data_IF_245493197736
#
_entry.id   IF_245493197736
#
_cell.length_a   1.000
_cell.length_b   1.000
_cell.length_c   1.000
_cell.angle_alpha   90.00
_cell.angle_beta   90.00
_cell.angle_gamma   90.00
#
_symmetry.space_group_name_H-M   'P 1'
#
loop_
_entity.id
_entity.type
_entity.pdbx_description
1 polymer ?
#
# COMPACT_ATOMS: atom_id res chain seq x y z
N UNK A 1 -0.80 28.40 8.43
CA UNK A 1 -1.81 27.43 9.52
C UNK A 1 -2.62 26.76 8.56
N UNK A 2 -2.88 25.52 8.71
CA UNK A 2 -3.56 24.51 7.66
C UNK A 2 -3.31 23.32 8.76
N UNK A 3 -4.09 22.87 9.80
CA UNK A 3 -4.16 21.71 10.25
C UNK A 3 -4.85 20.60 9.41
N UNK A 4 -4.02 19.88 8.80
CA UNK A 4 -4.69 18.40 8.49
C UNK A 4 -4.70 17.33 9.73
N UNK A 5 -6.31 17.00 9.84
CA UNK A 5 -6.37 16.52 10.64
C UNK A 5 -6.38 14.63 10.28
N UNK A 6 -5.29 13.70 10.89
CA UNK A 6 -5.74 12.49 10.75
C UNK A 6 -6.68 12.42 11.06
N UNK A 7 -7.13 11.19 10.49
CA UNK A 7 -8.21 10.76 11.26
C UNK A 7 -7.66 8.61 10.86
N UNK A 8 -7.76 8.44 11.94
CA UNK A 8 -7.24 6.93 11.61
C UNK A 8 -8.49 6.23 11.73
N UNK A 9 -8.81 5.44 10.91
CA UNK A 9 -9.87 4.50 10.66
C UNK A 9 -9.02 3.20 10.50
N UNK A 10 -9.45 2.85 12.15
CA UNK A 10 -8.38 1.09 11.93
C UNK A 10 -9.80 0.30 11.77
N UNK A 11 -9.82 -0.15 10.38
CA UNK A 11 -10.49 -1.24 9.89
C UNK A 11 -10.15 -2.33 10.48
N UNK A 12 -10.57 -2.66 11.32
CA UNK A 12 -10.87 -4.13 11.81
C UNK A 12 -11.25 -4.70 11.04
N UNK A 13 -11.06 -6.31 9.91
CA UNK A 13 -11.53 -7.05 9.57
C UNK A 13 -11.70 -7.98 10.10
N UNK A 14 -13.00 -8.10 10.53
CA UNK A 14 -13.97 -9.17 11.23
C UNK A 14 -14.37 -10.04 9.76
N UNK A 15 -13.83 -11.59 9.88
CA UNK A 15 -14.17 -12.40 9.62
C UNK A 15 -15.59 -12.21 9.51
N UNK A 16 -16.57 -12.10 8.40
CA UNK A 16 -17.79 -12.12 7.88
C UNK A 16 -18.19 -13.95 8.13
N UNK A 17 -18.66 -14.38 8.83
CA UNK A 17 -18.95 -15.85 9.07
C UNK A 17 -20.20 -15.90 7.70
N UNK A 18 -20.22 -16.44 7.00
CA UNK A 18 -21.21 -17.14 5.84
C UNK A 18 -21.67 -18.22 6.84
N UNK A 19 -22.76 -17.54 7.83
CA UNK A 19 -23.92 -18.21 8.17
C UNK A 19 -24.95 -18.64 7.49
N UNK A 20 -24.99 -19.23 6.08
CA UNK A 20 -26.15 -19.82 5.82
C UNK A 20 -27.25 -20.27 6.66
N UNK A 21 -28.65 -19.60 6.25
CA UNK A 21 -29.70 -19.99 7.36
C UNK A 21 -30.18 -21.44 6.83
N UNK A 22 -30.29 -22.45 7.49
CA UNK A 22 -30.76 -23.63 7.22
C UNK A 22 -32.31 -23.41 7.05
N UNK A 23 -33.32 -23.33 5.74
CA UNK A 23 -34.36 -22.58 5.64
C UNK A 23 -34.92 -24.88 5.99
N UNK A 24 -34.92 -24.95 7.02
CA UNK A 24 -35.99 -26.25 7.68
C UNK A 24 -37.69 -26.12 6.55
N UNK A 25 -37.88 -26.91 6.21
CA UNK A 25 -38.92 -26.74 5.32
C UNK A 25 -40.07 -26.89 6.22
N UNK A 26 -40.90 -25.70 6.81
CA UNK A 26 -41.79 -26.02 7.74
C UNK A 26 -43.19 -27.05 6.86
N UNK A 27 -42.60 -28.19 7.80
CA UNK A 27 -43.98 -29.03 7.42
C UNK A 27 -45.36 -28.86 9.05
N UNK A 28 -45.96 -28.05 8.04
CA UNK A 28 -46.83 -27.52 9.20
C UNK A 28 -47.76 -28.50 8.42
N UNK A 29 -48.14 -29.78 8.95
CA UNK A 29 -49.39 -30.43 9.05
C UNK A 29 -50.42 -30.06 10.15
N UNK A 30 -51.41 -29.06 9.14
CA UNK A 30 -52.21 -29.06 10.00
C UNK A 30 -52.95 -30.41 10.13
N UNK A 31 -53.71 -30.88 11.87
CA UNK A 31 -54.34 -31.88 11.52
C UNK A 31 -55.58 -31.19 12.30
N UNK A 32 -56.95 -31.52 10.93
CA UNK A 32 -58.15 -30.97 11.10
C UNK A 32 -58.44 -32.60 11.89
N UNK A 33 -58.83 -32.64 13.09
CA UNK A 33 -59.39 -33.38 13.86
C UNK A 33 -60.75 -33.28 13.17
N UNK A 34 -61.39 -33.58 12.56
CA UNK A 34 -63.17 -33.80 12.15
C UNK A 34 -63.63 -34.86 13.28
N UNK A 35 -64.20 -34.37 14.37
CA UNK A 35 -65.27 -35.07 15.42
C UNK A 35 -66.28 -35.96 14.42
N UNK A 36 -66.14 -37.43 14.39
CA UNK A 36 -67.20 -37.76 13.41
C UNK A 36 -67.22 -39.18 13.81
N UNK A 37 -68.04 -39.95 14.40
CA UNK A 37 -68.94 -41.15 14.58
C UNK A 37 -67.74 -42.55 14.93
N UNK A 38 -68.22 -42.75 16.29
CA UNK A 38 -68.47 -44.17 17.09
C UNK A 38 -67.01 -45.33 17.07
N UNK A 39 -66.74 -45.09 18.54
CA UNK A 39 -65.87 -46.04 18.97
C UNK A 39 -65.78 -47.47 18.28
N UNK A 40 -65.19 -47.36 17.48
CA UNK A 40 -64.18 -48.86 16.95
C UNK A 40 -63.31 -49.10 18.13
N UNK A 41 -63.70 -50.39 18.62
CA UNK A 41 -62.64 -50.65 20.11
C UNK A 41 -61.36 -50.39 19.73
N UNK A 42 -60.35 -49.86 20.91
CA UNK A 42 -58.92 -49.85 20.69
C UNK A 42 -58.55 -51.39 20.69
N UNK A 43 -58.43 -51.86 19.60
CA UNK A 43 -58.23 -53.61 19.60
C UNK A 43 -56.70 -53.50 19.95
N UNK A 44 -56.30 -53.86 21.61
CA UNK A 44 -55.00 -53.39 22.04
C UNK A 44 -54.98 -55.34 21.88
N UNK A 45 -55.11 -55.66 20.92
CA UNK A 45 -54.86 -56.94 20.61
C UNK A 45 -53.11 -57.00 20.40
N UNK A 46 -52.15 -57.36 21.51
CA UNK A 46 -50.61 -57.32 21.52
C UNK A 46 -50.04 -57.72 20.24
N UNK A 47 -49.39 -56.96 19.56
CA UNK A 47 -49.02 -57.02 18.35
C UNK A 47 -48.76 -58.52 18.66
N UNK A 48 -48.83 -59.34 17.43
CA UNK A 48 -48.86 -60.47 17.31
C UNK A 48 -47.48 -60.79 17.70
N UNK A 49 -46.65 -62.05 18.15
CA UNK A 49 -45.18 -62.27 17.74
C UNK A 49 -44.26 -62.02 16.48
N UNK A 50 -45.19 -62.27 15.38
CA UNK A 50 -44.63 -62.22 14.36
C UNK A 50 -44.67 -60.65 13.55
N UNK A 51 -45.36 -59.88 13.59
CA UNK A 51 -45.86 -58.01 13.69
C UNK A 51 -44.79 -57.70 14.25
N UNK A 52 -44.13 -58.06 15.66
CA UNK A 52 -42.94 -57.41 16.18
C UNK A 52 -41.82 -57.94 15.77
N UNK A 53 -41.71 -59.03 15.12
CA UNK A 53 -40.40 -59.62 14.46
C UNK A 53 -40.17 -59.33 13.48
N UNK A 54 -41.25 -58.85 12.51
CA UNK A 54 -41.39 -58.15 11.19
C UNK A 54 -40.96 -56.34 11.48
N UNK A 55 -41.39 -56.08 12.48
CA UNK A 55 -40.53 -54.54 12.95
C UNK A 55 -39.52 -54.16 13.19
N UNK A 56 -38.63 -55.35 14.01
CA UNK A 56 -37.33 -55.56 14.13
C UNK A 56 -36.63 -55.62 12.97
N UNK A 57 -37.01 -56.81 12.49
CA UNK A 57 -36.13 -56.64 10.85
C UNK A 57 -36.37 -55.86 10.47
N UNK A 58 -37.57 -55.14 10.11
CA UNK A 58 -37.40 -53.78 8.99
C UNK A 58 -36.79 -52.76 9.62
N UNK A 59 -36.68 -52.48 10.70
CA UNK A 59 -35.81 -51.83 11.78
C UNK A 59 -34.09 -52.04 11.72
N UNK A 60 -33.90 -53.06 11.87
CA UNK A 60 -32.65 -53.73 11.39
C UNK A 60 -32.22 -53.29 10.25
N UNK A 61 -32.71 -53.36 9.04
CA UNK A 61 -32.37 -53.02 7.34
C UNK A 61 -32.23 -52.00 7.32
N UNK A 62 -33.38 -50.98 8.03
CA UNK A 62 -33.06 -49.59 8.12
C UNK A 62 -32.07 -49.13 8.48
N UNK A 63 -31.50 -49.75 9.79
CA UNK A 63 -30.25 -49.34 10.47
C UNK A 63 -29.19 -49.75 9.60
N UNK A 64 -28.97 -50.65 9.27
CA UNK A 64 -27.78 -51.43 7.82
C UNK A 64 -27.61 -50.62 7.36
N UNK A 65 -28.40 -50.21 6.33
CA UNK A 65 -28.32 -48.83 5.15
C UNK A 65 -28.08 -47.68 5.51
N UNK A 66 -28.72 -46.77 6.58
CA UNK A 66 -28.18 -46.07 7.67
C UNK A 66 -26.53 -45.71 7.45
N UNK A 67 -25.94 -47.25 8.18
CA UNK A 67 -24.59 -47.66 8.37
C UNK A 67 -23.75 -47.24 7.41
N UNK A 68 -24.34 -48.31 6.45
CA UNK A 68 -23.89 -48.08 4.81
C UNK A 68 -23.42 -46.89 4.49
N UNK A 69 -24.47 -46.09 4.82
CA UNK A 69 -24.47 -44.60 4.12
C UNK A 69 -23.51 -43.78 4.76
N UNK A 70 -23.42 -43.89 5.91
CA UNK A 70 -22.62 -43.06 7.11
C UNK A 70 -21.41 -43.88 6.75
N UNK A 71 -21.05 -44.45 6.36
CA UNK A 71 -19.97 -45.25 5.57
C UNK A 71 -19.09 -44.60 4.81
N UNK A 72 -20.31 -44.53 3.28
CA UNK A 72 -19.77 -43.63 2.11
C UNK A 72 -19.33 -42.13 2.63
N UNK A 73 -20.62 -41.70 3.31
CA UNK A 73 -19.81 -40.42 3.63
C UNK A 73 -18.67 -39.39 4.45
N UNK A 74 -18.84 -40.78 5.58
CA UNK A 74 -17.04 -40.96 5.90
C UNK A 74 -16.08 -41.00 4.99
N UNK A 75 -15.80 -41.99 3.91
CA UNK A 75 -14.77 -41.95 3.22
C UNK A 75 -15.14 -40.71 2.47
N UNK A 76 -16.28 -40.00 1.88
CA UNK A 76 -15.87 -38.72 0.99
C UNK A 76 -15.28 -37.83 1.77
N UNK A 77 -15.87 -37.65 3.01
CA UNK A 77 -14.82 -36.52 4.09
C UNK A 77 -13.49 -36.48 4.07
N UNK A 78 -13.13 -38.07 3.97
CA UNK A 78 -11.69 -38.12 4.35
C UNK A 78 -11.18 -37.43 3.24
N UNK A 79 -11.66 -37.96 2.07
CA UNK A 79 -10.92 -37.28 0.54
C UNK A 79 -10.87 -36.20 0.37
N UNK A 80 -12.29 -35.13 1.40
CA UNK A 80 -12.29 -33.74 1.03
C UNK A 80 -11.15 -32.88 1.82
N UNK A 81 -11.15 -33.58 3.05
CA UNK A 81 -10.04 -33.43 3.94
C UNK A 81 -8.49 -33.60 3.40
N UNK A 82 -8.22 -33.97 2.86
CA UNK A 82 -7.05 -34.66 1.87
C UNK A 82 -6.99 -33.48 1.12
N UNK A 83 -8.02 -33.25 -0.14
CA UNK A 83 -8.11 -32.21 -1.13
C UNK A 83 -7.44 -30.92 -0.43
N UNK A 84 -8.54 -30.74 1.22
CA UNK A 84 -8.18 -29.05 1.57
C UNK A 84 -6.16 -29.24 2.08
N UNK A 85 -6.34 -30.35 3.08
CA UNK A 85 -5.08 -30.69 3.36
C UNK A 85 -3.49 -30.22 2.40
N UNK A 86 -4.07 -30.91 1.01
CA UNK A 86 -3.12 -30.44 -0.05
C UNK A 86 -3.34 -29.19 -0.98
N UNK A 87 -3.79 -28.58 -0.14
CA UNK A 87 -4.29 -26.95 -0.75
C UNK A 87 -3.86 -25.78 0.16
N UNK A 88 -4.22 -26.16 1.69
CA UNK A 88 -3.42 -25.73 2.48
C UNK A 88 -1.86 -25.75 2.84
N UNK A 89 -1.54 -26.66 2.11
CA UNK A 89 0.07 -26.64 1.88
C UNK A 89 1.02 -25.87 1.07
N UNK A 90 0.00 -26.25 -0.48
CA UNK A 90 0.38 -25.24 -1.38
C UNK A 90 0.13 -24.07 -1.15
N UNK A 91 -0.78 -23.76 -0.48
CA UNK A 91 -1.00 -21.92 -0.12
C UNK A 91 0.02 -21.52 0.82
N UNK A 92 0.29 -22.48 2.14
CA UNK A 92 1.26 -22.01 2.46
C UNK A 92 2.99 -21.93 1.91
N UNK A 93 2.92 -23.07 1.01
CA UNK A 93 4.48 -22.58 0.18
C UNK A 93 4.27 -21.19 -0.60
N UNK A 94 3.26 -21.04 -1.29
CA UNK A 94 2.87 -19.85 -1.76
C UNK A 94 3.56 -18.48 -0.90
N UNK A 95 3.44 -18.80 0.07
CA UNK A 95 2.89 -17.63 1.25
C UNK A 95 4.53 -17.49 1.76
N UNK A 96 4.86 -18.31 2.01
CA UNK A 96 6.48 -18.46 2.70
C UNK A 96 7.25 -17.85 1.30
N UNK A 97 7.13 -18.37 0.01
CA UNK A 97 7.73 -18.04 -1.38
C UNK A 97 7.64 -15.99 -0.84
N UNK A 98 6.63 -15.72 -1.17
CA UNK A 98 6.27 -14.33 -1.09
C UNK A 98 6.76 -13.52 -0.22
N UNK A 99 6.77 -14.26 1.00
CA UNK A 99 7.39 -13.36 2.25
C UNK A 99 8.88 -13.44 2.23
N UNK A 100 9.25 -14.40 1.80
CA UNK A 100 10.96 -13.72 1.07
C UNK A 100 11.46 -13.17 -0.10
N UNK A 101 10.33 -12.88 -1.11
CA UNK A 101 10.43 -11.95 -1.95
C UNK A 101 9.88 -10.73 -1.62
N UNK A 102 8.81 -10.42 -0.78
CA UNK A 102 8.67 -8.99 -0.30
C UNK A 102 9.95 -8.46 0.98
N UNK A 103 10.98 -9.64 1.51
CA UNK A 103 11.64 -9.65 2.05
C UNK A 103 13.26 -8.85 1.32
N UNK A 104 13.26 -9.46 0.11
CA UNK A 104 14.22 -8.95 -0.77
C UNK A 104 13.66 -7.43 -1.67
N UNK A 105 12.82 -7.04 -1.75
CA UNK A 105 12.16 -6.06 -2.10
C UNK A 105 12.26 -4.84 -1.02
N UNK A 106 12.28 -4.93 0.32
CA UNK A 106 11.60 -3.92 1.15
C UNK A 106 13.60 -3.63 1.34
N UNK A 107 14.79 -4.74 1.00
CA UNK A 107 15.67 -4.42 1.52
C UNK A 107 16.44 -3.84 0.18
N UNK A 108 15.93 -3.77 -1.18
CA UNK A 108 16.38 -3.22 -2.18
C UNK A 108 15.98 -1.92 -2.45
N UNK A 109 14.44 -1.62 -1.52
CA UNK A 109 13.86 -0.35 -1.45
C UNK A 109 14.71 0.38 -0.24
N UNK A 110 15.36 -0.57 0.39
CA UNK A 110 15.85 0.70 1.58
C UNK A 110 17.09 1.08 0.90
N UNK A 111 17.73 0.23 0.11
CA UNK A 111 19.24 0.67 -0.22
C UNK A 111 19.07 1.65 -1.70
N UNK A 112 18.23 1.55 -2.21
CA UNK A 112 18.11 2.78 -3.05
C UNK A 112 17.15 4.21 -2.44
N UNK A 113 16.83 4.19 -1.12
CA UNK A 113 16.33 5.35 -0.79
C UNK A 113 17.66 5.65 -0.06
N UNK A 114 18.97 5.09 0.60
CA UNK A 114 19.73 5.74 0.79
C UNK A 114 20.42 6.02 0.03
N UNK A 115 20.75 5.76 -1.46
CA UNK A 115 21.61 5.75 -2.22
C UNK A 115 20.77 7.28 -3.45
N UNK A 116 19.73 7.61 -3.06
CA UNK A 116 18.60 8.74 -3.07
C UNK A 116 19.46 9.79 -2.56
N UNK A 117 18.86 9.33 -0.81
CA UNK A 117 19.56 10.56 -0.23
C UNK A 117 20.88 11.19 -0.22
N UNK A 118 21.78 10.32 -0.24
CA UNK A 118 23.36 10.73 -0.41
C UNK A 118 23.54 11.06 -1.79
N UNK A 119 22.82 11.28 -2.95
CA UNK A 119 23.03 11.41 -4.23
C UNK A 119 22.31 13.26 -3.76
N UNK A 120 21.12 13.19 -3.22
CA UNK A 120 20.51 14.86 -2.39
C UNK A 120 21.64 15.27 -2.07
N UNK A 121 22.14 14.95 -0.70
CA UNK A 121 23.54 15.38 -0.11
C UNK A 121 24.39 16.01 -0.68
N UNK A 122 24.94 15.32 -2.01
CA UNK A 122 25.92 15.32 -2.66
C UNK A 122 25.54 16.45 -3.93
N UNK A 123 24.25 16.59 -4.24
CA UNK A 123 24.28 17.51 -5.19
C UNK A 123 24.08 18.81 -4.65
N UNK A 124 23.40 18.89 -2.94
CA UNK A 124 23.18 20.22 -2.17
C UNK A 124 24.74 20.74 -2.05
N UNK A 125 25.69 19.96 -1.88
CA UNK A 125 26.83 19.93 -1.35
C UNK A 125 27.83 20.74 -3.03
N UNK A 126 27.74 19.94 -3.88
CA UNK A 126 28.12 20.46 -5.44
C UNK A 126 27.38 21.63 -6.03
N UNK A 127 25.87 22.11 -5.90
CA UNK A 127 25.56 23.27 -5.88
C UNK A 127 25.69 24.57 -4.66
N UNK A 128 25.96 24.23 -3.92
CA UNK A 128 26.32 24.93 -2.76
C UNK A 128 27.80 25.20 -3.03
N UNK A 129 29.15 24.64 -3.29
CA UNK A 129 30.42 25.36 -3.58
C UNK A 129 30.08 26.12 -5.06
N UNK A 130 29.55 25.43 -6.17
CA UNK A 130 29.12 26.02 -7.64
C UNK A 130 28.93 27.39 -7.25
N UNK A 131 27.87 27.48 -6.02
CA UNK A 131 26.99 29.11 -6.00
C UNK A 131 27.99 30.31 -4.99
N UNK A 132 28.78 29.15 -4.53
CA UNK A 132 29.52 29.98 -3.14
C UNK A 132 30.59 30.98 -3.93
N UNK A 133 31.48 30.66 -5.26
CA UNK A 133 32.01 31.60 -6.44
C UNK A 133 31.11 32.79 -6.98
N UNK A 134 29.82 32.72 -7.42
CA UNK A 134 29.09 33.23 -7.61
C UNK A 134 28.58 34.66 -6.95
N UNK A 135 29.23 35.69 -7.19
CA UNK A 135 28.51 37.18 -6.56
C UNK A 135 27.82 37.72 -7.63
N UNK A 136 26.69 38.35 -7.19
CA UNK A 136 25.55 39.01 -7.58
C UNK A 136 25.99 40.30 -7.31
N UNK A 137 26.23 41.37 -8.40
CA UNK A 137 26.78 42.67 -8.34
C UNK A 137 25.36 43.50 -8.35
N UNK A 138 24.97 44.58 -7.63
CA UNK A 138 23.88 45.12 -8.24
C UNK A 138 23.81 46.84 -8.60
N UNK A 139 23.02 47.21 -9.27
CA UNK A 139 22.82 48.85 -9.17
C UNK A 139 23.97 49.51 -10.17
N UNK A 140 24.84 48.48 -10.87
CA UNK A 140 25.13 49.19 -12.23
C UNK A 140 24.71 49.60 -12.97
N UNK A 141 24.56 50.94 -13.38
CA UNK A 141 23.69 51.10 -15.04
C UNK A 141 23.96 50.50 -15.74
N UNK A 142 23.11 50.57 -17.21
CA UNK A 142 22.94 49.56 -17.87
C UNK A 142 24.16 49.94 -18.88
N UNK A 143 24.88 49.27 -19.40
CA UNK A 143 26.14 49.41 -20.48
C UNK A 143 27.35 50.28 -19.50
N UNK A 144 27.09 50.53 -18.74
CA UNK A 144 28.55 51.19 -18.29
C UNK A 144 29.79 50.07 -18.03
N UNK A 145 29.45 48.60 -18.64
CA UNK A 145 31.15 47.81 -18.07
C UNK A 145 31.42 47.84 -19.99
N UNK A 146 30.75 48.33 -20.85
CA UNK A 146 31.10 48.18 -21.98
C UNK A 146 31.42 47.01 -22.89
N UNK A 147 32.50 46.79 -23.62
CA UNK A 147 32.53 45.34 -24.38
C UNK A 147 32.69 44.65 -23.17
N UNK A 148 33.93 44.76 -22.41
CA UNK A 148 34.25 43.49 -21.71
C UNK A 148 33.81 43.49 -19.87
N UNK A 149 32.92 42.83 -19.78
CA UNK A 149 32.32 43.12 -18.41
C UNK A 149 33.36 42.29 -17.38
N UNK A 150 34.06 41.37 -17.42
CA UNK A 150 35.06 41.15 -16.44
C UNK A 150 36.07 41.93 -16.05
N UNK A 151 36.52 42.23 -16.96
CA UNK A 151 37.79 43.52 -16.56
C UNK A 151 37.08 44.99 -15.99
N UNK A 152 35.95 44.95 -16.47
CA UNK A 152 35.12 46.32 -15.58
C UNK A 152 34.86 45.85 -14.32
N UNK A 153 34.65 44.75 -13.77
CA UNK A 153 33.91 44.17 -12.58
C UNK A 153 35.41 43.90 -11.91
N UNK A 154 36.51 43.14 -12.44
CA UNK A 154 37.82 43.08 -11.80
C UNK A 154 38.20 44.44 -11.29
N UNK A 155 38.50 45.58 -11.96
CA UNK A 155 38.91 47.12 -11.96
C UNK A 155 38.38 47.50 -10.89
N UNK A 156 36.63 47.53 -10.47
CA UNK A 156 35.84 47.87 -10.10
C UNK A 156 36.46 47.09 -8.10
N UNK A 157 36.05 45.66 -8.18
CA UNK A 157 36.51 45.41 -6.89
C UNK A 157 38.00 45.93 -6.49
N UNK A 158 38.20 45.33 -7.07
CA UNK A 158 39.94 46.25 -7.12
C UNK A 158 39.95 47.83 -6.14
N UNK A 159 39.48 48.35 -6.87
CA UNK A 159 39.52 49.93 -6.44
C UNK A 159 38.25 50.12 -5.04
N UNK A 160 37.40 49.23 -4.89
CA UNK A 160 35.89 49.16 -3.77
C UNK A 160 36.88 48.68 -2.68
N UNK A 161 37.65 47.27 -2.81
CA UNK A 161 38.30 46.64 -1.59
C UNK A 161 39.77 46.79 -1.41
N UNK A 162 40.82 47.91 -1.80
CA UNK A 162 41.94 48.37 -2.09
C UNK A 162 42.17 48.50 -0.77
N UNK A 163 41.03 48.93 0.24
CA UNK A 163 41.80 49.55 1.46
C UNK A 163 41.91 48.26 2.88
N UNK A 164 40.78 46.97 2.28
CA UNK A 164 40.90 45.89 2.96
C UNK A 164 41.68 45.18 3.03
N UNK A 165 42.71 45.45 2.22
CA UNK A 165 43.82 44.27 1.91
C UNK A 165 43.54 43.10 1.71
N UNK A 166 42.90 43.54 0.28
CA UNK A 166 42.79 42.19 -0.95
C UNK A 166 43.67 41.73 -1.56
N UNK A 167 43.88 40.68 -1.26
CA UNK A 167 45.46 40.06 -2.42
C UNK A 167 45.04 40.41 -3.79
N UNK A 168 46.01 40.69 -4.48
CA UNK A 168 46.22 41.68 -5.88
C UNK A 168 45.82 40.24 -6.76
N UNK A 169 45.67 39.11 -6.10
CA UNK A 169 45.62 37.91 -6.99
C UNK A 169 44.45 37.58 -7.18
N UNK A 170 43.24 38.05 -7.36
CA UNK A 170 42.05 37.93 -7.61
C UNK A 170 41.63 37.87 -9.14
N UNK A 171 41.22 36.95 -9.99
CA UNK A 171 40.65 36.55 -11.43
C UNK A 171 39.10 36.80 -11.31
N UNK A 172 38.77 37.60 -12.15
CA UNK A 172 36.70 37.35 -12.43
C UNK A 172 37.62 36.29 -13.57
N UNK A 173 36.73 35.34 -13.71
CA UNK A 173 36.66 34.13 -14.20
C UNK A 173 35.58 34.54 -15.63
N UNK A 174 34.47 34.82 -14.84
CA UNK A 174 33.08 35.11 -15.85
C UNK A 174 32.65 35.94 -15.21
N UNK A 175 32.09 37.12 -15.91
CA UNK A 175 31.21 38.29 -15.32
C UNK A 175 30.01 38.75 -16.89
N UNK A 176 28.64 38.66 -16.27
CA UNK A 176 28.25 38.80 -17.58
C UNK A 176 26.42 39.75 -16.73
N UNK A 177 25.88 40.27 -17.21
CA UNK A 177 24.24 41.05 -17.15
C UNK A 177 23.58 39.69 -16.99
N UNK A 178 22.38 39.37 -16.34
CA UNK A 178 21.47 38.45 -16.29
C UNK A 178 20.84 38.22 -17.26
N UNK A 179 20.54 37.32 -17.98
CA UNK A 179 19.86 36.84 -19.06
C UNK A 179 18.40 37.22 -19.05
N UNK A 180 18.00 38.10 -18.62
CA UNK A 180 16.80 38.75 -19.10
C UNK A 180 16.61 40.25 -19.98
N UNK A 181 15.44 40.32 -20.36
CA UNK A 181 15.33 41.01 -21.21
C UNK A 181 15.40 42.17 -20.53
N UNK A 182 16.35 43.07 -21.61
CA UNK A 182 16.61 44.77 -21.01
C UNK A 182 15.53 45.37 -20.04
N UNK A 183 15.80 45.65 -19.23
CA UNK A 183 14.86 46.56 -18.00
C UNK A 183 14.24 48.23 -19.47
N UNK A 184 12.88 48.29 -18.64
CA UNK A 184 12.73 49.86 -19.82
C UNK A 184 13.23 50.40 -19.51
N UNK A 185 13.57 51.89 -20.14
CA UNK A 185 13.89 53.18 -19.60
C UNK A 185 13.30 53.54 -18.47
N UNK A 186 14.32 53.88 -17.37
CA UNK A 186 13.63 53.99 -15.56
C UNK A 186 13.16 52.87 -15.21
N UNK A 187 12.90 51.50 -15.52
CA UNK A 187 13.74 50.18 -14.62
C UNK A 187 14.49 49.96 -13.43
N UNK A 188 14.75 49.35 -12.74
CA UNK A 188 15.90 48.68 -12.12
C UNK A 188 17.10 47.92 -13.42
N UNK A 189 18.57 48.06 -12.91
CA UNK A 189 19.28 47.39 -13.87
C UNK A 189 19.77 45.89 -13.71
N UNK A 190 19.50 45.32 -14.33
CA UNK A 190 20.06 44.04 -14.38
C UNK A 190 21.39 43.26 -13.26
N UNK A 191 20.92 42.87 -12.71
CA UNK A 191 22.20 42.06 -11.84
C UNK A 191 23.35 41.80 -12.89
N UNK A 192 24.45 41.58 -12.42
CA UNK A 192 25.53 41.40 -12.79
C UNK A 192 26.11 40.11 -12.43
N UNK A 193 26.15 39.30 -12.92
CA UNK A 193 26.32 37.99 -12.34
C UNK A 193 27.85 37.63 -12.45
N UNK A 194 29.27 37.42 -11.70
CA UNK A 194 30.61 37.47 -11.47
C UNK A 194 30.89 36.42 -11.13
N UNK A 195 31.40 34.95 -11.80
CA UNK A 195 32.40 34.47 -10.92
C UNK A 195 33.53 34.12 -10.57
N UNK A 196 34.03 34.64 -9.37
CA UNK A 196 35.25 34.63 -8.48
C UNK A 196 36.38 33.34 -8.86
N UNK A 197 37.27 33.71 -8.92
CA UNK A 197 38.90 32.44 -8.65
C UNK A 197 39.73 32.88 -7.95
#
# INVERSE_FOLDING_TARGET
MGRHKQTDASQGNTMEQYTTPVVLPQCVARLEVSGGAVGTPLNTKEPSRAELLAAIQGSRVALEGKIEMVAVDSNLLRVDLRKVSDKVKVAEGSIAELQTEVGSLRKQMGQATSTVRRLEAWLEDAEGRSRQNNVRLLCFLERAEGFATESFVENWIRDVLQPTGLSRVFVVERAHRALVAPPRPGAPPRAIITCLR
#
